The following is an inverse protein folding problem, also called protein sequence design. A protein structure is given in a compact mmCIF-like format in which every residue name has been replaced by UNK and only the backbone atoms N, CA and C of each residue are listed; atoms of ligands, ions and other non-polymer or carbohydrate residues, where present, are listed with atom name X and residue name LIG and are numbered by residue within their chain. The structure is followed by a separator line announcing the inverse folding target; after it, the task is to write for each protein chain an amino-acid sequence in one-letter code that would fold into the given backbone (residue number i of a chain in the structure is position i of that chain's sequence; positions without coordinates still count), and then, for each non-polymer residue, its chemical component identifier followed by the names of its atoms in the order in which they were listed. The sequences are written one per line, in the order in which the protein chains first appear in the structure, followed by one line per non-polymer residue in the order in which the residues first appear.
data_IF_816754133306
#
_entry.id   IF_816754133306
#
_cell.length_a   1.000
_cell.length_b   1.000
_cell.length_c   1.000
_cell.angle_alpha   90.00
_cell.angle_beta   90.00
_cell.angle_gamma   90.00
#
_symmetry.space_group_name_H-M   'P 1'
#
loop_
_entity.id
_entity.type
_entity.pdbx_description
1 polymer ?
#
# COMPACT_ATOMS: atom_id res chain seq x y z
N UNK A 1 35.90 36.17 -10.01
CA UNK A 1 34.95 35.32 -11.34
C UNK A 1 35.20 33.87 -10.62
N UNK A 2 34.47 33.62 -9.67
CA UNK A 2 34.21 32.18 -9.59
C UNK A 2 33.64 31.31 -10.53
N UNK A 3 34.43 30.32 -10.72
CA UNK A 3 34.02 29.26 -11.68
C UNK A 3 32.97 28.36 -10.33
N UNK A 4 32.11 27.67 -10.46
CA UNK A 4 32.24 26.23 -9.02
C UNK A 4 32.91 25.49 -9.67
N UNK A 5 33.42 24.94 -8.85
CA UNK A 5 34.68 24.20 -9.44
C UNK A 5 33.53 22.50 -9.61
N UNK A 6 34.43 21.81 -10.57
CA UNK A 6 33.58 21.18 -11.79
C UNK A 6 33.02 19.61 -11.04
N UNK A 7 33.99 19.38 -9.87
CA UNK A 7 33.46 18.39 -8.75
C UNK A 7 31.52 18.95 -7.84
N UNK A 8 31.60 19.85 -7.95
CA UNK A 8 30.44 20.48 -7.30
C UNK A 8 29.54 20.03 -8.31
N UNK A 9 29.71 20.74 -9.51
CA UNK A 9 28.50 20.89 -10.92
C UNK A 9 28.29 18.83 -11.18
N UNK A 10 29.27 18.15 -11.06
CA UNK A 10 28.98 16.65 -10.80
C UNK A 10 28.75 16.00 -10.08
N UNK A 11 28.67 16.35 -8.59
CA UNK A 11 27.63 16.01 -7.50
C UNK A 11 26.28 16.74 -7.50
N UNK A 12 26.22 17.95 -7.77
CA UNK A 12 24.66 17.77 -8.01
C UNK A 12 24.20 17.37 -9.24
N UNK A 13 24.80 17.15 -10.25
CA UNK A 13 24.50 16.01 -11.33
C UNK A 13 24.10 14.57 -11.07
N UNK A 14 24.91 14.06 -10.49
CA UNK A 14 24.34 12.95 -9.80
C UNK A 14 23.43 12.49 -8.53
N UNK A 15 23.17 13.79 -8.64
CA UNK A 15 22.06 13.74 -7.25
C UNK A 15 20.64 14.26 -7.75
N UNK A 16 20.86 15.22 -8.98
CA UNK A 16 19.66 14.89 -9.55
C UNK A 16 18.96 13.93 -10.23
N UNK A 17 20.29 13.26 -11.16
CA UNK A 17 19.95 11.71 -11.63
C UNK A 17 19.60 10.91 -10.71
N UNK A 18 19.57 10.60 -9.81
CA UNK A 18 19.27 9.71 -8.51
C UNK A 18 18.05 10.28 -8.26
N UNK A 19 17.24 11.60 -7.65
CA UNK A 19 16.23 11.33 -7.50
C UNK A 19 15.22 11.95 -8.66
N UNK A 20 15.24 12.38 -9.62
CA UNK A 20 14.43 11.40 -10.84
C UNK A 20 14.33 10.02 -10.87
N UNK A 21 14.89 9.04 -10.72
CA UNK A 21 15.02 7.70 -10.78
C UNK A 21 13.35 6.91 -9.72
N UNK A 22 13.68 7.35 -8.38
CA UNK A 22 13.14 7.78 -7.59
C UNK A 22 11.20 7.82 -7.75
N UNK A 23 11.30 8.98 -8.76
CA UNK A 23 10.25 9.34 -8.69
C UNK A 23 9.52 8.11 -10.14
N UNK A 24 9.82 8.41 -11.09
CA UNK A 24 9.65 7.32 -11.97
C UNK A 24 9.16 5.91 -11.79
N UNK A 25 9.79 5.34 -11.19
CA UNK A 25 9.41 4.19 -10.68
C UNK A 25 7.74 4.15 -10.00
N UNK A 26 7.66 5.54 -9.14
CA UNK A 26 5.85 4.82 -8.61
C UNK A 26 5.02 5.37 -9.80
N UNK A 27 5.29 6.42 -10.22
CA UNK A 27 4.12 6.46 -11.87
C UNK A 27 4.20 5.18 -12.89
N UNK A 28 5.50 5.01 -12.76
CA UNK A 28 5.02 3.23 -13.90
C UNK A 28 4.11 1.91 -13.01
N UNK A 29 4.30 2.17 -11.70
CA UNK A 29 3.13 1.46 -11.28
C UNK A 29 2.05 1.63 -11.03
N UNK A 30 1.59 3.07 -10.96
CA UNK A 30 0.57 3.45 -10.92
C UNK A 30 -0.04 3.09 -12.48
N UNK A 31 0.90 3.88 -13.43
CA UNK A 31 0.14 3.36 -14.87
C UNK A 31 0.38 2.18 -15.18
N UNK A 32 0.88 1.19 -14.41
CA UNK A 32 0.78 -0.35 -14.82
C UNK A 32 -0.77 -0.46 -14.06
N UNK A 33 -0.75 -0.46 -13.28
CA UNK A 33 -2.23 -0.86 -12.87
C UNK A 33 -3.38 -0.51 -13.27
N UNK A 34 -3.04 1.22 -14.05
CA UNK A 34 -4.55 1.57 -13.99
C UNK A 34 -4.55 0.95 -15.60
N UNK A 35 -3.64 -0.06 -16.34
CA UNK A 35 -3.90 -0.01 -17.59
C UNK A 35 -4.29 -1.52 -17.31
N UNK A 36 -4.53 -2.49 -16.37
CA UNK A 36 -4.72 -3.22 -15.59
C UNK A 36 -6.40 -3.59 -15.91
N UNK A 37 -7.52 -4.50 -16.19
CA UNK A 37 -8.33 -4.79 -16.10
C UNK A 37 -9.41 -4.95 -14.52
N UNK A 38 -10.12 -4.60 -14.15
CA UNK A 38 -10.65 -4.65 -12.98
C UNK A 38 -11.46 -6.41 -12.78
N UNK A 39 -10.67 -6.73 -11.81
CA UNK A 39 -10.67 -8.38 -11.92
C UNK A 39 -12.35 -8.27 -10.11
N UNK A 40 -13.19 -9.28 -10.31
CA UNK A 40 -13.68 -9.09 -9.37
C UNK A 40 -13.57 -11.21 -9.24
N UNK A 41 -13.34 -11.04 -7.78
CA UNK A 41 -12.84 -12.41 -7.00
C UNK A 41 -14.11 -12.76 -6.02
N UNK A 42 -14.57 -14.06 -5.81
CA UNK A 42 -14.86 -14.12 -4.98
C UNK A 42 -13.66 -14.66 -3.81
N UNK A 43 -14.04 -14.01 -2.00
CA UNK A 43 -13.26 -14.07 -1.31
C UNK A 43 -13.61 -14.45 -0.13
N UNK A 44 -13.08 -14.88 1.07
CA UNK A 44 -13.71 -14.97 2.40
C UNK A 44 -12.89 -14.19 3.06
N UNK A 45 -13.38 -13.19 4.14
CA UNK A 45 -12.19 -12.01 5.04
C UNK A 45 -11.16 -13.37 5.84
N UNK A 46 -10.69 -13.41 5.94
CA UNK A 46 -9.70 -14.65 6.96
C UNK A 46 -9.53 -13.45 8.24
N UNK A 47 -8.46 -12.69 7.92
CA UNK A 47 -8.03 -12.34 8.73
C UNK A 47 -7.95 -10.46 9.21
N UNK A 48 -8.13 -9.60 10.14
CA UNK A 48 -8.74 -8.17 10.22
C UNK A 48 -7.74 -7.46 11.33
N UNK A 49 -7.05 -6.53 11.06
CA UNK A 49 -6.25 -5.94 11.22
C UNK A 49 -5.88 -4.32 11.40
N UNK A 50 -5.29 -3.93 12.72
CA UNK A 50 -5.44 -2.50 12.89
C UNK A 50 -4.17 -2.50 13.83
N UNK A 51 -2.62 -1.67 13.17
CA UNK A 51 -1.99 -1.82 14.12
C UNK A 51 -1.30 -0.15 13.66
N UNK A 52 -0.17 0.17 14.48
CA UNK A 52 0.27 1.37 14.59
C UNK A 52 1.21 1.57 13.23
N UNK A 53 1.67 2.38 12.79
CA UNK A 53 2.42 2.83 11.36
C UNK A 53 3.99 2.56 12.11
N UNK A 54 4.33 3.30 12.89
CA UNK A 54 5.50 2.74 13.25
C UNK A 54 6.42 1.83 13.82
N UNK A 55 7.44 1.93 13.23
CA UNK A 55 7.79 0.08 13.51
C UNK A 55 9.18 0.26 14.47
N UNK A 56 8.95 1.55 15.08
CA UNK A 56 9.99 1.52 16.12
C UNK A 56 9.70 0.36 17.63
N UNK A 57 10.77 -0.27 17.62
CA UNK A 57 11.12 -1.53 18.46
C UNK A 57 11.46 -1.20 19.66
N UNK A 58 11.65 -0.12 20.32
CA UNK A 58 12.28 0.46 21.75
C UNK A 58 10.73 -0.38 22.74
N UNK A 59 11.36 -0.98 23.44
CA UNK A 59 10.29 -1.18 24.73
C UNK A 59 9.89 -0.19 25.51
N UNK A 60 10.55 1.43 25.71
CA UNK A 60 9.64 2.57 25.97
C UNK A 60 8.45 2.92 25.28
N UNK A 61 7.77 2.30 25.98
CA UNK A 61 6.38 2.64 24.80
C UNK A 61 6.04 4.23 25.97
N UNK A 62 5.98 5.32 25.45
CA UNK A 62 5.07 6.11 25.72
C UNK A 62 4.64 6.24 24.77
N UNK A 63 3.05 6.56 25.30
CA UNK A 63 1.96 5.96 24.36
C UNK A 63 1.89 7.50 23.14
N UNK A 64 2.61 7.54 22.13
CA UNK A 64 2.19 8.84 20.97
C UNK A 64 0.83 9.02 20.92
N UNK A 65 -0.06 10.47 21.56
CA UNK A 65 -1.02 10.83 21.19
C UNK A 65 -1.10 10.92 19.37
N UNK A 66 -1.95 10.19 18.92
CA UNK A 66 -1.86 10.75 17.34
C UNK A 66 -0.92 9.60 16.92
N UNK A 67 -0.45 8.49 16.72
CA UNK A 67 0.15 7.18 15.90
C UNK A 67 -0.41 6.86 14.72
N UNK A 68 0.14 7.53 13.55
CA UNK A 68 -0.89 6.91 12.68
C UNK A 68 -0.59 5.40 12.19
N UNK A 69 -2.08 5.28 11.95
CA UNK A 69 -2.79 3.46 11.77
C UNK A 69 -2.60 2.55 10.71
N UNK A 70 -2.12 2.14 10.46
CA UNK A 70 -1.97 0.85 9.47
C UNK A 70 -3.92 -0.13 9.55
N UNK A 71 -3.92 -0.22 8.03
CA UNK A 71 -5.30 -1.08 8.46
C UNK A 71 -4.82 -1.90 7.49
N UNK A 72 -5.21 -3.59 7.49
CA UNK A 72 -4.92 -4.52 6.91
C UNK A 72 -6.25 -5.66 6.57
N UNK A 73 -6.30 -6.25 5.95
CA UNK A 73 -7.24 -7.11 5.57
C UNK A 73 -6.75 -7.97 5.06
N UNK A 74 -7.08 -9.52 4.97
CA UNK A 74 -6.41 -10.95 4.59
C UNK A 74 -7.93 -11.28 3.70
N UNK A 75 -8.01 -11.42 2.38
CA UNK A 75 -8.74 -11.92 1.90
C UNK A 75 -8.17 -13.14 1.60
N UNK A 76 -9.00 -14.34 1.32
CA UNK A 76 -8.74 -15.40 0.94
C UNK A 76 -9.86 -15.85 -0.10
N UNK A 77 -9.29 -16.45 -1.13
CA UNK A 77 -9.77 -16.55 -2.69
C UNK A 77 -10.66 -17.97 -2.56
N UNK A 78 -11.91 -17.72 -3.00
CA UNK A 78 -12.72 -19.61 -2.33
C UNK A 78 -12.52 -20.23 -3.57
N UNK A 79 -11.90 -19.79 -4.53
CA UNK A 79 -11.45 -20.51 -5.72
C UNK A 79 -10.06 -21.26 -5.78
N UNK A 80 -9.46 -21.15 -4.02
CA UNK A 80 -8.14 -21.73 -4.34
C UNK A 80 -7.49 -20.49 -4.84
N UNK A 81 -6.50 -20.34 -3.89
CA UNK A 81 -5.68 -19.32 -4.02
C UNK A 81 -4.83 -18.94 -2.75
N UNK A 82 -3.68 -18.62 -2.81
CA UNK A 82 -2.48 -17.35 -1.89
C UNK A 82 -3.37 -16.84 -1.34
N UNK A 83 -3.25 -15.78 0.06
CA UNK A 83 -3.86 -15.28 0.86
C UNK A 83 -3.65 -13.77 0.00
N UNK A 84 -5.19 -13.29 0.14
CA UNK A 84 -4.24 -11.78 -0.27
C UNK A 84 -4.32 -10.65 0.71
N UNK A 85 -3.36 -10.30 0.97
CA UNK A 85 -2.83 -9.21 2.08
C UNK A 85 -3.34 -7.40 1.64
N UNK A 86 -4.31 -7.52 2.22
CA UNK A 86 -4.55 -5.52 1.69
C UNK A 86 -4.35 -5.07 2.31
N UNK A 87 -3.56 -3.72 2.33
CA UNK A 87 -3.76 -2.70 2.72
C UNK A 87 -4.99 -1.52 2.54
N UNK A 88 -5.12 -1.16 3.66
CA UNK A 88 -7.45 -0.23 3.28
C UNK A 88 -6.73 1.22 4.01
N UNK A 89 -7.60 2.36 3.61
CA UNK A 89 -8.07 3.13 4.50
C UNK A 89 -8.82 2.87 5.61
N UNK A 90 -8.91 3.51 6.68
CA UNK A 90 -9.86 3.26 7.42
C UNK A 90 -11.28 3.37 7.26
N UNK A 91 -12.35 4.04 6.30
CA UNK A 91 -13.39 4.09 6.05
C UNK A 91 -13.78 3.01 5.30
N UNK A 92 -12.60 2.74 4.47
CA UNK A 92 -13.07 1.03 3.98
C UNK A 92 -12.84 -0.31 4.96
N UNK A 93 -12.10 0.16 5.86
CA UNK A 93 -11.30 -1.09 6.87
C UNK A 93 -12.70 -1.09 8.07
N UNK A 94 -13.38 -0.53 8.19
CA UNK A 94 -14.68 -0.63 9.59
C UNK A 94 -15.73 -1.55 8.84
N UNK A 95 -16.09 -1.29 7.90
CA UNK A 95 -17.31 -1.64 7.52
C UNK A 95 -17.45 -3.20 7.11
N UNK A 96 -16.00 -3.74 6.54
CA UNK A 96 -15.62 -5.17 6.73
C UNK A 96 -15.32 -6.57 7.65
N UNK A 97 -16.11 -7.33 7.75
CA UNK A 97 -16.35 -8.27 8.90
C UNK A 97 -15.49 -9.55 8.40
N UNK A 98 -14.51 -9.74 9.61
CA UNK A 98 -14.17 -11.26 9.35
C UNK A 98 -14.95 -12.34 9.34
N UNK A 99 -14.53 -13.19 8.42
CA UNK A 99 -15.50 -14.14 8.26
C UNK A 99 -16.25 -14.03 6.97
N UNK A 100 -16.79 -12.88 6.75
CA UNK A 100 -17.79 -12.44 5.42
C UNK A 100 -17.11 -12.77 4.09
N UNK A 101 -18.52 -13.48 3.51
CA UNK A 101 -18.06 -14.05 2.17
C UNK A 101 -18.25 -12.56 1.41
N UNK A 102 -17.86 -12.39 0.17
CA UNK A 102 -17.83 -11.52 -0.54
C UNK A 102 -17.44 -11.25 -2.24
N UNK A 103 -17.42 -10.76 -3.09
CA UNK A 103 -16.56 -10.30 -3.83
C UNK A 103 -15.56 -8.99 -3.39
N UNK A 104 -14.33 -8.90 -4.02
CA UNK A 104 -13.34 -8.22 -3.90
C UNK A 104 -13.30 -8.11 -5.44
N UNK A 105 -13.26 -6.79 -5.64
CA UNK A 105 -12.54 -5.64 -6.59
C UNK A 105 -11.17 -5.32 -6.51
N UNK A 106 -10.22 -5.79 -7.80
CA UNK A 106 -8.71 -5.15 -7.47
C UNK A 106 -8.88 -5.15 -8.85
N UNK A 107 -7.89 -4.17 -9.36
CA UNK A 107 -7.26 -3.84 -10.09
C UNK A 107 -5.59 -3.70 -10.20
N UNK A 108 -5.63 -4.98 -10.66
CA UNK A 108 -3.75 -5.08 -10.84
C UNK A 108 -3.70 -5.24 -8.82
N UNK A 109 -2.70 -4.08 -8.14
CA UNK A 109 -2.38 -4.08 -6.75
C UNK A 109 -3.14 -3.23 -5.72
N UNK A 110 -4.21 -2.48 -6.85
CA UNK A 110 -5.06 -1.64 -6.17
C UNK A 110 -6.27 -1.79 -6.11
N UNK A 111 -6.77 -1.70 -4.25
CA UNK A 111 -8.12 -1.80 -3.67
C UNK A 111 -9.18 -0.98 -4.04
N UNK A 112 -10.18 -1.69 -5.18
CA UNK A 112 -11.62 -0.74 -5.46
C UNK A 112 -12.94 -0.83 -4.61
N UNK A 113 -13.28 -2.20 -4.38
CA UNK A 113 -14.24 -2.37 -2.94
C UNK A 113 -14.29 -3.83 -2.92
N UNK A 114 -14.79 -4.07 -1.98
CA UNK A 114 -15.33 -5.53 -1.31
C UNK A 114 -16.99 -5.41 -0.86
N UNK A 115 -17.51 -6.33 -1.40
CA UNK A 115 -18.98 -6.46 -0.93
C UNK A 115 -19.28 -7.69 -0.88
N UNK A 116 -20.01 -7.85 0.93
CA UNK A 116 -19.63 -8.68 1.45
C UNK A 116 -21.51 -9.28 0.41
N UNK A 117 -21.37 -10.70 0.48
CA UNK A 117 -22.65 -11.27 0.12
C UNK A 117 -23.58 -11.97 1.28
N UNK A 118 -24.51 -11.10 1.59
CA UNK A 118 -25.27 -11.27 2.26
C UNK A 118 -26.27 -12.77 3.02
#
# INVERSE_FOLDING_TARGET
MSKPPLIFIAVVALIAVLATQRYFSQRKQEAANDREPVRATQVVVSDKRAFAASTNRSRQREHIVNEAMRYEVTFQPQRGGESLVVRLKQPQYEPITPGARGTLKMQGTRFISFTAEQ
#
